data_IF_018554540454
#
_entry.id   IF_018554540454
#
_cell.length_a   1.000
_cell.length_b   1.000
_cell.length_c   1.000
_cell.angle_alpha   90.00
_cell.angle_beta   90.00
_cell.angle_gamma   90.00
#
_symmetry.space_group_name_H-M   'P 1'
#
loop_
_entity.id
_entity.type
_entity.pdbx_description
1 polymer ?
#
# COMPACT_ATOMS: atom_id res chain seq x y z
N UNK A 1 19.08 -21.85 4.14
CA UNK A 1 18.37 -20.73 4.55
C UNK A 1 18.49 -19.29 3.45
N UNK A 2 17.30 -19.92 2.55
CA UNK A 2 17.25 -18.45 1.41
C UNK A 2 16.47 -17.32 1.22
N UNK A 3 17.30 -16.37 1.70
CA UNK A 3 16.26 -15.26 1.69
C UNK A 3 15.78 -14.98 0.49
N UNK A 4 14.32 -14.89 0.08
CA UNK A 4 13.77 -14.18 -0.60
C UNK A 4 12.62 -12.96 -0.61
N UNK A 5 12.87 -11.72 -1.36
CA UNK A 5 12.11 -10.30 -0.78
C UNK A 5 11.41 -10.35 -2.56
N UNK A 6 10.75 -8.70 -2.15
CA UNK A 6 9.77 -8.37 -3.25
C UNK A 6 9.63 -6.89 -2.67
N UNK A 7 9.88 -6.29 -3.87
CA UNK A 7 8.96 -4.84 -4.41
C UNK A 7 7.99 -5.22 -5.28
N UNK A 8 6.92 -3.73 -4.81
CA UNK A 8 5.58 -3.46 -5.29
C UNK A 8 5.18 -2.57 -5.40
N UNK A 9 4.47 -1.67 -5.96
CA UNK A 9 3.53 -0.65 -5.57
C UNK A 9 2.17 -0.65 -6.32
N UNK A 10 1.45 -0.15 -5.80
CA UNK A 10 -0.10 0.20 -5.90
C UNK A 10 -0.71 1.03 -5.53
N UNK A 11 -2.03 1.80 -5.83
CA UNK A 11 -2.53 2.91 -5.52
C UNK A 11 -3.99 2.05 -5.13
N UNK A 12 -4.70 2.90 -3.79
CA UNK A 12 -6.09 2.65 -3.57
C UNK A 12 -6.65 4.09 -3.24
N UNK A 13 -8.09 3.87 -3.42
CA UNK A 13 -8.87 5.26 -2.88
C UNK A 13 -9.44 4.75 -1.18
N UNK A 14 -8.80 5.74 -0.70
CA UNK A 14 -9.01 5.93 0.65
C UNK A 14 -10.35 5.56 1.28
N UNK A 15 -11.51 6.29 0.68
CA UNK A 15 -12.88 6.19 0.69
C UNK A 15 -13.38 5.03 0.54
N UNK A 16 -12.84 4.35 -0.08
CA UNK A 16 -13.35 2.59 -0.37
C UNK A 16 -12.90 2.14 0.57
N UNK A 17 -12.70 2.56 2.05
CA UNK A 17 -12.01 1.85 3.20
C UNK A 17 -12.86 3.07 4.57
N UNK A 18 -13.82 3.35 4.25
CA UNK A 18 -14.30 4.35 5.05
C UNK A 18 -13.66 5.94 5.40
N UNK A 19 -12.15 6.03 4.71
CA UNK A 19 -11.26 7.06 5.49
C UNK A 19 -12.05 8.41 4.88
N UNK A 20 -12.94 8.89 4.60
CA UNK A 20 -13.58 10.08 4.01
C UNK A 20 -13.37 11.64 4.45
N UNK A 21 -12.29 11.57 5.36
CA UNK A 21 -12.51 13.24 6.33
C UNK A 21 -12.14 14.30 4.77
N UNK A 22 -12.36 15.34 4.94
CA UNK A 22 -11.61 16.22 4.04
C UNK A 22 -12.17 15.93 2.74
N UNK A 23 -12.76 15.10 2.15
CA UNK A 23 -12.86 14.76 0.51
C UNK A 23 -14.07 16.05 0.30
N UNK A 24 -13.59 16.90 -1.25
CA UNK A 24 -12.66 16.50 -1.86
C UNK A 24 -11.32 17.18 -1.96
N UNK A 25 -11.41 18.42 -0.54
CA UNK A 25 -9.95 19.17 -0.44
C UNK A 25 -8.74 18.34 -0.15
N UNK A 26 -8.84 16.98 0.32
CA UNK A 26 -7.61 16.05 0.30
C UNK A 26 -8.26 14.76 -0.77
N UNK A 27 -6.90 14.79 -1.54
CA UNK A 27 -6.76 13.71 -2.66
C UNK A 27 -7.57 12.51 -2.34
N UNK A 28 -8.27 11.52 -3.06
CA UNK A 28 -8.48 10.52 -2.77
C UNK A 28 -7.63 8.97 -3.46
N UNK A 29 -6.93 9.50 -3.84
CA UNK A 29 -5.65 8.82 -4.63
C UNK A 29 -4.43 8.56 -3.28
N UNK A 30 -4.53 7.47 -2.32
CA UNK A 30 -3.60 6.81 -2.60
C UNK A 30 -1.95 6.01 -2.92
N UNK A 31 -0.88 6.33 -3.02
CA UNK A 31 0.03 5.38 -3.38
C UNK A 31 0.90 4.67 -2.64
N UNK A 32 1.02 3.21 -2.78
CA UNK A 32 1.57 2.56 -1.80
C UNK A 32 2.62 1.80 -2.59
N UNK A 33 3.61 1.98 -1.28
CA UNK A 33 5.40 0.95 -1.80
C UNK A 33 5.24 -0.21 -0.93
N UNK A 34 5.68 -1.05 -1.35
CA UNK A 34 5.70 -2.16 -0.89
C UNK A 34 7.06 -2.73 -0.87
N UNK A 35 7.15 -3.08 0.46
CA UNK A 35 9.05 -4.16 0.29
C UNK A 35 8.49 -5.01 1.78
N UNK A 36 9.43 -6.88 0.73
CA UNK A 36 8.91 -7.61 1.81
C UNK A 36 9.77 -8.25 1.63
N UNK A 37 10.24 -9.11 2.96
CA UNK A 37 11.85 -9.97 3.15
C UNK A 37 11.10 -10.98 3.68
N UNK A 38 11.63 -12.51 2.65
CA UNK A 38 11.08 -13.59 4.06
C UNK A 38 12.20 -14.96 4.04
N UNK A 39 12.26 -15.56 4.53
CA UNK A 39 13.15 -16.67 4.67
C UNK A 39 12.38 -17.71 4.77
N UNK A 40 12.99 -18.23 3.58
CA UNK A 40 12.48 -19.72 2.85
C UNK A 40 13.01 -20.51 3.90
N UNK A 41 12.20 -21.47 4.72
CA UNK A 41 12.47 -22.99 5.62
C UNK A 41 12.67 -23.77 5.25
#
# INVERSE_FOLDING_TARGET
KTNVGFAATTSIKRSDFGVNGYLPLVGDKVDLTINAAFEAE
#
